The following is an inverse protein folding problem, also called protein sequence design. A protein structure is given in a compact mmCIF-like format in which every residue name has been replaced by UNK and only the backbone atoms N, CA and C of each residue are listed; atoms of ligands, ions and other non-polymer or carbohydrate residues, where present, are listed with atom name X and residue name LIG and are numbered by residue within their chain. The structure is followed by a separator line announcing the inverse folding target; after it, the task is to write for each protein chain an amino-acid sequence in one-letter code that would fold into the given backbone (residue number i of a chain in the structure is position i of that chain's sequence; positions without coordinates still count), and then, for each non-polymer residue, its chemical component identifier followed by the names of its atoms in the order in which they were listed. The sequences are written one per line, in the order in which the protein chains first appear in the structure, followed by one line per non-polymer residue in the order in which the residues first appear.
data_IF_412698592404
#
_entry.id   IF_412698592404
#
_cell.length_a   1.000
_cell.length_b   1.000
_cell.length_c   1.000
_cell.angle_alpha   90.00
_cell.angle_beta   90.00
_cell.angle_gamma   90.00
#
_symmetry.space_group_name_H-M   'P 1'
#
loop_
_entity.id
_entity.type
_entity.pdbx_description
1 polymer ?
#
# COMPACT_ATOMS: atom_id res chain seq x y z
N UNK A 1 2.21 -0.97 15.99
CA UNK A 1 0.53 -1.38 15.18
C UNK A 1 0.64 -1.86 14.04
N UNK A 2 -0.22 -3.15 13.40
CA UNK A 2 0.10 -3.56 12.01
C UNK A 2 -1.24 -3.24 11.31
N UNK A 3 -1.18 -2.49 10.13
CA UNK A 3 -2.38 -2.12 9.88
C UNK A 3 -2.37 -3.13 8.24
N UNK A 4 -3.51 -3.63 7.89
CA UNK A 4 -3.80 -4.13 6.81
C UNK A 4 -4.23 -3.17 5.63
N UNK A 5 -3.95 -3.08 4.20
CA UNK A 5 -4.67 -2.18 3.20
C UNK A 5 -4.86 -3.06 2.11
N UNK A 6 -6.56 -3.30 1.44
CA UNK A 6 -6.62 -3.64 0.74
C UNK A 6 -6.46 -2.42 -0.58
N UNK A 7 -6.10 -2.90 -2.40
CA UNK A 7 -5.87 -2.35 -2.58
C UNK A 7 -4.78 -1.22 -2.46
N UNK A 8 -3.49 -1.89 -1.79
CA UNK A 8 -2.46 -0.76 -1.49
C UNK A 8 -2.06 -0.17 -2.74
N UNK A 9 -1.47 -1.07 -4.03
CA UNK A 9 -1.26 -0.46 -4.50
C UNK A 9 -1.98 0.30 -5.94
N UNK A 10 -3.22 0.64 -5.44
CA UNK A 10 -4.10 1.58 -6.43
C UNK A 10 -3.32 2.66 -6.06
N UNK A 11 -4.07 4.36 -6.90
CA UNK A 11 -3.65 5.40 -6.81
C UNK A 11 -4.01 5.89 -5.36
N UNK A 12 -5.25 5.66 -4.75
CA UNK A 12 -4.92 6.20 -3.25
C UNK A 12 -4.32 5.19 -2.35
N UNK A 13 -3.99 4.04 -2.67
CA UNK A 13 -3.80 2.85 -1.96
C UNK A 13 -2.21 3.30 -1.28
N UNK A 14 -1.43 3.27 -2.72
CA UNK A 14 -0.17 3.98 -2.83
C UNK A 14 0.32 4.79 -1.70
N UNK A 15 -0.42 6.22 -2.31
CA UNK A 15 0.09 6.88 -1.16
C UNK A 15 -0.44 6.94 0.48
N UNK A 16 -1.46 6.12 0.82
CA UNK A 16 -1.93 5.43 1.92
C UNK A 16 -1.17 5.04 2.74
N UNK A 17 -0.65 3.39 1.99
CA UNK A 17 0.77 2.99 2.45
C UNK A 17 1.84 3.36 2.55
N UNK A 18 2.31 4.27 1.58
CA UNK A 18 3.51 5.38 1.78
C UNK A 18 3.37 5.91 3.14
N UNK A 19 2.73 6.75 3.15
CA UNK A 19 2.30 7.65 4.54
C UNK A 19 2.35 6.62 5.77
N UNK A 20 1.83 5.28 5.52
CA UNK A 20 1.58 4.49 7.06
C UNK A 20 2.72 4.13 7.46
N UNK A 21 3.78 3.81 6.38
CA UNK A 21 5.15 3.70 6.80
C UNK A 21 5.84 4.77 7.01
N UNK A 22 5.89 5.81 6.33
CA UNK A 22 6.44 7.20 7.09
C UNK A 22 6.31 7.28 8.15
N UNK A 23 5.47 6.99 9.04
CA UNK A 23 4.59 7.40 10.09
C UNK A 23 4.99 5.93 11.28
N UNK A 24 5.85 4.96 10.75
CA UNK A 24 6.90 4.25 11.52
C UNK A 24 5.61 2.97 11.48
N UNK A 25 4.10 2.42 11.06
CA UNK A 25 3.19 1.57 11.22
C UNK A 25 4.39 0.32 10.33
N UNK A 26 3.55 -0.94 10.48
CA UNK A 26 4.40 -2.40 9.93
C UNK A 26 2.78 -2.30 8.82
N UNK A 27 2.95 -2.37 7.41
CA UNK A 27 1.95 -2.17 6.77
C UNK A 27 1.98 -3.33 5.63
N UNK A 28 1.04 -4.16 5.75
CA UNK A 28 0.58 -5.75 4.82
C UNK A 28 -0.55 -5.09 3.61
N UNK A 29 -0.21 -5.07 2.60
CA UNK A 29 -1.18 -4.66 1.15
C UNK A 29 -1.38 -5.88 1.07
N UNK A 30 -2.56 -6.29 0.67
CA UNK A 30 -3.31 -7.30 -0.34
C UNK A 30 -3.68 -6.30 -1.84
N UNK A 31 -3.79 -6.47 -2.76
CA UNK A 31 -4.14 -5.95 -4.14
C UNK A 31 -4.13 -7.06 -4.98
N UNK A 32 -4.97 -6.90 -6.34
CA UNK A 32 -5.44 -8.07 -6.97
C UNK A 32 -4.42 -7.47 -8.48
N UNK A 33 -3.92 -6.49 -8.55
CA UNK A 33 -3.09 -6.25 -9.64
C UNK A 33 -4.05 -5.93 -11.18
N UNK A 34 -5.53 -5.85 -10.95
CA UNK A 34 -6.04 -5.65 -12.24
C UNK A 34 -6.12 -4.56 -13.19
N UNK A 35 -6.28 -3.59 -12.06
CA UNK A 35 -6.23 -1.70 -12.29
C UNK A 35 -5.15 -1.08 -11.70
N UNK A 36 -3.80 -2.13 -10.97
CA UNK A 36 -2.68 -1.52 -10.63
C UNK A 36 -1.36 -1.76 -10.87
N UNK A 37 -0.46 -1.56 -10.67
CA UNK A 37 0.84 -1.85 -10.86
C UNK A 37 1.64 -2.18 -9.41
N UNK A 38 2.20 -3.45 -9.51
CA UNK A 38 2.96 -3.58 -8.53
C UNK A 38 4.13 -2.44 -8.13
N UNK A 39 4.70 -2.08 -9.04
CA UNK A 39 5.79 -1.09 -8.59
C UNK A 39 5.01 0.13 -7.66
N UNK A 40 4.19 0.49 -7.44
CA UNK A 40 3.35 1.56 -6.69
C UNK A 40 3.44 0.97 -5.55
N UNK A 41 4.03 -0.10 -5.28
CA UNK A 41 4.03 -0.98 -3.91
C UNK A 41 5.93 -0.90 -3.24
N UNK A 42 6.53 -0.48 -4.43
CA UNK A 42 8.03 -0.80 -4.27
C UNK A 42 8.93 0.61 -3.53
N UNK A 43 8.24 1.97 -3.70
CA UNK A 43 8.25 2.66 -3.19
C UNK A 43 8.19 2.93 -1.49
#
# INVERSE_FOLDING_TARGET
MNIFVTGGAGFIGSFLTKSLLENGYSVTIYDSLVISSADNAKN
#
